data_IF_777821736132
#
_entry.id   IF_777821736132
#
_cell.length_a   1.000
_cell.length_b   1.000
_cell.length_c   1.000
_cell.angle_alpha   90.00
_cell.angle_beta   90.00
_cell.angle_gamma   90.00
#
_symmetry.space_group_name_H-M   'P 1'
#
loop_
_entity.id
_entity.type
_entity.pdbx_description
1 polymer ?
#
# COMPACT_ATOMS: atom_id res chain seq x y z
N UNK A 1 12.25 -10.02 -15.32
CA UNK A 1 12.94 -11.11 -15.27
C UNK A 1 12.77 -11.04 -13.54
N UNK A 2 11.61 -10.12 -12.84
CA UNK A 2 11.13 -10.50 -11.36
C UNK A 2 10.32 -11.91 -11.38
N UNK A 3 9.81 -12.74 -12.35
CA UNK A 3 8.69 -13.18 -11.82
C UNK A 3 9.09 -15.16 -12.50
N UNK A 4 10.25 -14.94 -12.43
CA UNK A 4 10.14 -16.90 -12.49
C UNK A 4 10.46 -17.31 -10.79
N UNK A 5 9.54 -17.50 -10.33
CA UNK A 5 9.41 -17.41 -8.77
C UNK A 5 9.57 -19.69 -9.13
N UNK A 6 10.57 -20.04 -8.56
CA UNK A 6 10.90 -21.78 -8.34
C UNK A 6 9.82 -21.71 -6.94
N UNK A 7 9.00 -23.13 -7.77
CA UNK A 7 7.88 -23.68 -6.63
C UNK A 7 8.13 -24.27 -5.15
N UNK A 8 9.47 -24.44 -5.04
CA UNK A 8 10.51 -24.46 -3.49
C UNK A 8 10.94 -23.08 -3.08
N UNK A 9 10.09 -21.77 -2.46
CA UNK A 9 10.84 -20.85 -2.06
C UNK A 9 10.29 -20.67 -1.06
N UNK A 10 8.87 -21.51 -0.96
CA UNK A 10 8.10 -21.07 0.71
C UNK A 10 6.98 -19.84 0.73
N UNK A 11 6.87 -19.19 -0.43
CA UNK A 11 6.29 -18.22 -0.76
C UNK A 11 4.92 -18.71 -1.11
N UNK A 12 3.90 -18.66 0.02
CA UNK A 12 2.46 -18.77 -0.20
C UNK A 12 1.06 -18.21 -0.92
N UNK A 13 1.67 -16.99 -1.19
CA UNK A 13 1.03 -15.94 -2.68
C UNK A 13 2.12 -14.72 -2.75
N UNK A 14 1.82 -14.62 -3.96
CA UNK A 14 2.31 -13.45 -5.12
C UNK A 14 1.34 -13.00 -5.40
N UNK A 15 1.40 -11.41 -5.46
CA UNK A 15 0.48 -10.14 -5.45
C UNK A 15 0.95 -9.29 -5.76
N UNK A 16 0.72 -8.44 -6.70
CA UNK A 16 0.96 -7.04 -7.48
C UNK A 16 -0.49 -6.66 -7.55
N UNK A 17 0.30 -5.11 -6.87
CA UNK A 17 -0.95 -3.47 -7.26
C UNK A 17 -0.30 -3.24 -8.56
N UNK A 18 -1.37 -2.58 -9.38
CA UNK A 18 -1.16 -1.59 -10.68
C UNK A 18 -2.10 -0.91 -11.54
N UNK A 19 -1.71 0.25 -11.74
CA UNK A 19 -2.49 0.98 -12.12
C UNK A 19 -2.87 0.77 -13.94
N UNK A 20 -2.78 -0.02 -14.21
CA UNK A 20 -2.56 -1.20 -15.37
C UNK A 20 -2.85 -0.08 -16.23
N UNK A 21 -1.44 0.70 -16.58
CA UNK A 21 -1.46 1.87 -17.77
C UNK A 21 -0.73 1.01 -18.64
N UNK A 22 0.60 0.51 -18.21
CA UNK A 22 1.36 0.13 -19.41
C UNK A 22 0.75 -2.01 -19.40
N UNK A 23 -0.40 -1.98 -19.06
CA UNK A 23 -0.81 -3.46 -19.34
C UNK A 23 -1.55 -4.12 -20.62
N UNK A 24 -0.23 -3.77 -21.30
CA UNK A 24 -0.24 -4.24 -23.09
C UNK A 24 -0.54 -5.84 -22.99
N UNK A 25 -0.93 -6.31 -23.97
CA UNK A 25 -0.79 -7.31 -24.77
C UNK A 25 -0.07 -8.43 -23.98
N UNK A 26 1.43 -7.99 -24.59
CA UNK A 26 3.08 -8.65 -23.83
C UNK A 26 2.83 -8.56 -22.47
N UNK A 27 2.73 -7.12 -21.71
CA UNK A 27 2.83 -7.70 -20.50
C UNK A 27 1.71 -8.79 -19.87
N UNK A 28 0.61 -8.54 -20.31
CA UNK A 28 -0.48 -9.38 -19.67
C UNK A 28 -0.06 -10.72 -19.53
N UNK A 29 0.16 -11.43 -21.25
CA UNK A 29 0.90 -12.65 -21.09
C UNK A 29 1.73 -13.05 -20.60
N UNK A 30 2.38 -12.10 -20.57
CA UNK A 30 3.62 -12.77 -19.35
C UNK A 30 3.35 -12.72 -17.92
N UNK A 31 2.25 -12.15 -17.49
CA UNK A 31 1.75 -12.44 -16.09
C UNK A 31 0.76 -12.72 -15.95
N UNK A 32 0.16 -13.39 -16.78
CA UNK A 32 -0.63 -14.94 -16.88
C UNK A 32 0.50 -16.09 -16.73
N UNK A 33 1.34 -16.64 -17.30
CA UNK A 33 2.42 -17.57 -17.14
C UNK A 33 3.30 -17.51 -16.40
N UNK A 34 3.50 -16.03 -15.65
CA UNK A 34 4.77 -16.12 -14.68
C UNK A 34 4.63 -16.72 -13.60
N UNK A 35 3.70 -17.55 -13.20
CA UNK A 35 2.78 -18.03 -11.52
C UNK A 35 2.17 -16.66 -10.44
N UNK A 36 2.00 -15.61 -10.94
CA UNK A 36 1.36 -14.56 -9.89
C UNK A 36 -0.36 -15.28 -9.58
N UNK A 37 -0.29 -15.01 -8.28
CA UNK A 37 -1.60 -16.01 -7.43
C UNK A 37 -2.49 -14.27 -8.12
N UNK A 38 -2.73 -13.06 -7.21
CA UNK A 38 -3.25 -11.77 -7.98
C UNK A 38 -2.78 -10.56 -8.60
N UNK A 39 -3.50 -10.23 -9.24
CA UNK A 39 -3.18 -9.27 -9.95
C UNK A 39 -4.47 -7.94 -9.25
N UNK A 40 -4.22 -6.40 -8.60
CA UNK A 40 -5.30 -5.71 -8.27
C UNK A 40 -4.79 -4.35 -8.89
N UNK A 41 -6.04 -4.02 -9.97
CA UNK A 41 -6.03 -2.59 -10.35
C UNK A 41 -6.63 -2.20 -9.37
N UNK A 42 -5.83 -0.79 -9.56
CA UNK A 42 -6.34 0.60 -8.66
C UNK A 42 -6.68 1.42 -9.62
N UNK A 43 -8.54 1.69 -9.66
CA UNK A 43 -8.78 2.25 -10.36
C UNK A 43 -10.09 3.11 -9.87
N UNK A 44 -9.68 4.22 -9.02
CA UNK A 44 -10.59 5.27 -8.45
C UNK A 44 -12.03 6.17 -8.91
N UNK A 45 -12.68 5.84 -9.09
CA UNK A 45 -14.10 6.17 -9.74
C UNK A 45 -14.83 5.25 -10.55
N UNK A 46 -16.03 5.52 -10.39
CA UNK A 46 -17.20 4.54 -11.23
C UNK A 46 -17.29 5.29 -12.54
N UNK A 47 -17.20 6.89 -12.90
CA UNK A 47 -17.13 8.11 -13.99
C UNK A 47 -15.53 7.75 -14.54
N UNK A 48 -15.57 8.36 -15.63
CA UNK A 48 -14.99 8.71 -16.52
C UNK A 48 -14.31 10.33 -15.88
N UNK A 49 -15.11 10.99 -15.37
CA UNK A 49 -14.30 12.38 -14.89
C UNK A 49 -13.88 12.61 -13.93
N UNK A 50 -14.12 11.53 -13.04
CA UNK A 50 -13.93 11.47 -11.38
C UNK A 50 -12.58 10.53 -11.37
N UNK A 51 -12.42 9.48 -12.23
CA UNK A 51 -11.34 8.21 -12.75
C UNK A 51 -10.07 9.36 -13.14
N UNK A 52 -10.54 10.39 -14.08
CA UNK A 52 -9.35 11.24 -14.61
C UNK A 52 -9.31 12.49 -13.69
N UNK A 53 -9.76 12.73 -12.88
CA UNK A 53 -9.51 13.79 -11.52
C UNK A 53 -8.64 12.93 -10.69
N UNK A 54 -9.24 12.41 -9.78
CA UNK A 54 -8.62 11.38 -9.40
C UNK A 54 -7.02 10.67 -9.48
N UNK A 55 -6.85 10.48 -10.47
CA UNK A 55 -6.05 9.60 -11.45
C UNK A 55 -4.95 10.45 -12.32
N UNK A 56 -4.69 11.48 -12.40
CA UNK A 56 -4.95 12.26 -13.38
C UNK A 56 -3.30 11.59 -14.55
N UNK A 57 -2.38 10.94 -13.50
CA UNK A 57 -1.04 10.29 -14.18
C UNK A 57 0.25 11.25 -13.76
N UNK A 58 1.49 10.79 -14.44
CA UNK A 58 2.21 11.61 -14.09
C UNK A 58 2.39 13.13 -15.22
N UNK A 59 2.05 12.71 -16.13
CA UNK A 59 1.78 13.62 -17.18
C UNK A 59 0.68 14.10 -17.36
N UNK A 60 -0.75 13.79 -16.74
CA UNK A 60 -1.96 13.67 -17.86
C UNK A 60 -2.35 13.00 -18.63
N UNK A 61 -1.71 12.29 -18.92
CA UNK A 61 -2.16 11.21 -20.09
C UNK A 61 -3.00 10.01 -19.72
N UNK A 62 -3.30 9.51 -18.25
CA UNK A 62 -4.25 8.40 -17.67
C UNK A 62 -5.52 8.46 -18.10
N UNK A 63 -6.06 8.29 -19.16
CA UNK A 63 -7.35 8.03 -19.31
C UNK A 63 -8.40 7.06 -18.89
N UNK A 64 -9.14 7.11 -18.85
CA UNK A 64 -10.33 6.00 -18.57
C UNK A 64 -10.30 4.83 -19.98
N UNK A 65 -10.48 5.23 -20.45
CA UNK A 65 -10.58 4.28 -21.81
C UNK A 65 -9.60 3.32 -21.77
N UNK A 66 -8.56 4.08 -22.11
CA UNK A 66 -7.14 3.18 -22.46
C UNK A 66 -6.88 2.37 -21.15
N UNK A 67 -6.73 2.75 -19.56
CA UNK A 67 -6.87 1.55 -18.25
C UNK A 67 -8.05 0.80 -18.56
N UNK A 68 -9.24 0.84 -18.84
CA UNK A 68 -10.73 0.74 -19.04
C UNK A 68 -10.51 -1.01 -20.27
N UNK A 69 -9.74 -0.19 -21.15
CA UNK A 69 -9.34 -1.50 -21.70
C UNK A 69 -8.75 -2.79 -22.04
N UNK A 70 -7.42 -2.02 -21.32
CA UNK A 70 -6.45 -2.81 -21.06
C UNK A 70 -6.55 -3.46 -19.64
N UNK A 71 -7.92 -3.75 -18.60
CA UNK A 71 -7.73 -4.70 -17.78
C UNK A 71 -8.77 -5.46 -18.57
N UNK A 72 -9.96 -5.09 -19.62
CA UNK A 72 -10.37 -6.17 -19.98
C UNK A 72 -10.15 -6.30 -20.94
N UNK A 73 -9.11 -6.16 -21.54
CA UNK A 73 -8.31 -7.12 -22.69
C UNK A 73 -7.63 -8.49 -21.58
N UNK A 74 -7.04 -7.61 -20.45
CA UNK A 74 -5.93 -8.29 -20.09
C UNK A 74 -6.54 -10.07 -19.26
N UNK A 75 -8.81 -9.39 -18.85
CA UNK A 75 -9.34 -10.62 -18.58
C UNK A 75 -10.03 -11.60 -20.09
N UNK A 76 -10.05 -10.73 -21.02
CA UNK A 76 -10.48 -11.78 -21.94
C UNK A 76 -9.20 -12.33 -22.90
N UNK A 77 -7.92 -11.89 -22.56
CA UNK A 77 -6.67 -13.06 -22.84
C UNK A 77 -6.43 -14.14 -22.02
N UNK A 78 -6.76 -13.65 -20.28
CA UNK A 78 -6.59 -14.77 -19.22
C UNK A 78 -7.72 -15.89 -19.48
N UNK A 79 -9.10 -15.36 -19.79
CA UNK A 79 -10.16 -16.33 -20.26
C UNK A 79 -9.52 -17.36 -21.55
N UNK A 80 -8.93 -16.65 -22.59
CA UNK A 80 -8.90 -17.29 -23.61
C UNK A 80 -7.89 -18.55 -23.27
N UNK A 81 -6.80 -18.03 -22.81
CA UNK A 81 -5.35 -18.75 -22.25
C UNK A 81 -6.26 -20.02 -21.42
N UNK A 82 -7.33 -20.15 -20.98
CA UNK A 82 -7.90 -21.06 -20.38
C UNK A 82 -7.19 -21.15 -18.61
N UNK A 83 -6.67 -19.67 -18.35
CA UNK A 83 -5.86 -19.61 -17.35
C UNK A 83 -6.77 -19.29 -15.96
N UNK A 84 -6.66 -20.00 -14.72
CA UNK A 84 -7.25 -19.82 -13.13
C UNK A 84 -6.41 -18.48 -12.70
N UNK A 85 -5.15 -18.58 -12.70
CA UNK A 85 -4.44 -17.28 -12.29
C UNK A 85 -3.97 -16.38 -13.40
N UNK A 86 -3.45 -15.20 -12.81
CA UNK A 86 -3.68 -14.63 -11.73
C UNK A 86 -5.41 -14.41 -11.08
N UNK A 87 -5.58 -14.49 -9.87
CA UNK A 87 -7.32 -14.20 -9.75
C UNK A 87 -6.90 -12.26 -9.96
N UNK A 88 -8.10 -11.54 -10.70
CA UNK A 88 -8.15 -9.95 -10.51
C UNK A 88 -9.12 -9.52 -9.88
N UNK A 89 -8.81 -8.90 -9.15
CA UNK A 89 -9.30 -7.73 -8.36
C UNK A 89 -9.42 -6.51 -8.94
N UNK A 90 -10.16 -5.59 -8.79
CA UNK A 90 -10.16 -4.42 -8.61
C UNK A 90 -10.12 -3.29 -7.76
N UNK A 91 -9.72 -2.33 -7.35
CA UNK A 91 -10.16 -1.72 -5.80
C UNK A 91 -10.16 -0.08 -6.31
N UNK A 92 -11.27 0.38 -5.73
CA UNK A 92 -11.74 1.59 -5.53
C UNK A 92 -11.38 2.24 -4.26
N UNK A 93 -10.44 3.34 -3.90
CA UNK A 93 -10.38 4.01 -2.83
C UNK A 93 -12.00 5.02 -2.77
N UNK A 94 -12.51 4.89 -1.63
CA UNK A 94 -13.78 5.65 -1.19
C UNK A 94 -13.26 7.00 -0.56
N UNK A 95 -13.97 7.65 -1.57
CA UNK A 95 -13.74 9.13 -1.14
C UNK A 95 -14.72 10.12 -1.20
N UNK A 96 -14.94 10.97 -1.12
CA UNK A 96 -16.20 12.34 -1.05
C UNK A 96 -16.85 12.38 -2.60
N UNK A 97 -15.49 12.06 -3.22
CA UNK A 97 -15.94 12.51 -4.90
C UNK A 97 -16.13 11.25 -5.50
N UNK A 98 -15.98 9.92 -4.96
CA UNK A 98 -16.48 8.74 -5.37
C UNK A 98 -17.75 8.35 -4.83
N UNK A 99 -18.26 8.76 -3.71
CA UNK A 99 -19.14 8.17 -2.80
C UNK A 99 -20.30 7.39 -3.77
N UNK A 100 -20.84 8.77 -4.43
CA UNK A 100 -21.89 8.68 -5.23
C UNK A 100 -21.62 7.62 -6.57
N UNK A 101 -20.56 6.94 -6.88
CA UNK A 101 -19.91 6.34 -7.78
C UNK A 101 -19.82 4.75 -7.48
N UNK A 102 -20.63 4.61 -6.27
CA UNK A 102 -20.18 3.31 -6.29
C UNK A 102 -21.03 1.97 -7.06
N UNK A 103 -21.90 2.20 -6.84
CA UNK A 103 -23.38 1.19 -8.18
C UNK A 103 -22.63 1.55 -9.44
N UNK A 104 -22.15 2.54 -9.87
CA UNK A 104 -21.47 2.88 -11.25
C UNK A 104 -19.88 2.12 -11.55
N UNK A 105 -19.17 2.17 -10.13
CA UNK A 105 -18.05 1.27 -9.99
C UNK A 105 -18.36 -0.27 -10.25
N UNK A 106 -19.28 -0.70 -9.78
CA UNK A 106 -19.53 -2.12 -9.49
C UNK A 106 -20.01 -2.90 -10.91
N UNK A 107 -21.04 -1.60 -11.31
CA UNK A 107 -21.41 -2.46 -13.18
C UNK A 107 -20.79 -2.11 -14.23
N UNK A 108 -19.44 -1.37 -14.17
CA UNK A 108 -18.47 -0.91 -14.78
C UNK A 108 -17.28 -2.19 -14.89
N UNK A 109 -17.47 -2.87 -13.89
CA UNK A 109 -16.23 -4.05 -13.90
C UNK A 109 -17.07 -5.40 -13.52
N UNK A 110 -18.23 -5.66 -13.37
CA UNK A 110 -19.30 -7.06 -13.37
C UNK A 110 -18.94 -7.83 -14.67
N UNK A 111 -18.62 -8.99 -14.09
CA UNK A 111 -18.31 -9.93 -15.06
C UNK A 111 -17.14 -9.72 -15.79
N UNK A 112 -16.44 -8.46 -15.31
CA UNK A 112 -14.77 -8.15 -16.57
C UNK A 112 -13.65 -8.72 -15.60
N UNK A 113 -13.61 -8.73 -14.09
CA UNK A 113 -12.54 -9.11 -13.01
C UNK A 113 -13.58 -10.47 -11.94
N UNK A 114 -12.75 -11.21 -11.41
CA UNK A 114 -13.10 -12.09 -10.49
C UNK A 114 -13.56 -11.55 -9.30
N UNK A 115 -13.20 -10.29 -8.90
CA UNK A 115 -13.61 -9.71 -7.63
C UNK A 115 -13.33 -7.93 -7.91
N UNK A 116 -14.63 -7.13 -7.76
CA UNK A 116 -14.29 -5.51 -7.08
C UNK A 116 -14.86 -5.43 -5.87
N UNK A 117 -14.19 -4.02 -5.17
CA UNK A 117 -13.91 -4.02 -3.94
C UNK A 117 -13.58 -2.55 -3.77
N UNK A 118 -14.80 -2.05 -2.94
CA UNK A 118 -14.57 -0.62 -2.36
C UNK A 118 -14.08 -0.43 -0.70
N UNK A 119 -13.27 0.25 -0.78
CA UNK A 119 -12.54 0.21 0.56
C UNK A 119 -12.36 1.60 1.19
N UNK A 120 -12.39 2.27 2.16
CA UNK A 120 -12.53 2.92 2.82
C UNK A 120 -11.14 3.94 2.63
N UNK A 121 -11.24 5.56 2.22
CA UNK A 121 -10.00 5.95 2.26
C UNK A 121 -9.31 6.07 3.91
N UNK A 122 -8.03 5.73 4.00
CA UNK A 122 -7.22 5.73 5.03
C UNK A 122 -5.91 6.82 5.11
N UNK A 123 -5.92 7.41 5.40
CA UNK A 123 -4.54 8.04 5.59
C UNK A 123 -3.36 7.49 5.92
N UNK A 124 -2.81 6.83 5.62
CA UNK A 124 -1.12 6.17 5.71
C UNK A 124 -0.58 7.11 6.80
N UNK A 125 -0.80 6.64 8.11
CA UNK A 125 0.21 7.45 8.79
C UNK A 125 -0.43 9.06 9.12
N UNK A 126 -1.36 9.56 8.50
CA UNK A 126 -2.25 10.51 8.99
C UNK A 126 -3.21 10.92 10.02
N UNK A 127 -3.53 11.77 10.51
CA UNK A 127 -4.57 11.97 11.80
C UNK A 127 -6.03 11.97 10.98
N UNK A 128 -7.03 11.40 11.41
CA UNK A 128 -8.42 11.15 10.77
C UNK A 128 -9.01 12.55 11.00
N UNK A 129 -8.88 13.52 10.95
CA UNK A 129 -9.33 15.07 11.17
C UNK A 129 -11.15 15.36 11.02
N UNK A 130 -11.63 14.23 10.62
CA UNK A 130 -12.93 14.52 10.73
C UNK A 130 -14.43 13.78 11.39
N UNK A 131 -13.69 14.05 12.73
CA UNK A 131 -14.85 14.09 13.55
C UNK A 131 -15.80 15.38 14.15
N UNK A 132 -16.65 14.82 13.82
CA UNK A 132 -17.99 15.75 14.09
C UNK A 132 -18.00 16.11 15.70
N UNK A 133 -17.90 17.58 16.06
CA UNK A 133 -17.64 17.91 17.27
C UNK A 133 -17.99 17.29 18.39
N UNK A 134 -19.24 16.77 18.31
CA UNK A 134 -20.11 15.63 19.32
C UNK A 134 -19.76 14.46 19.74
N UNK A 135 -18.47 14.14 18.64
CA UNK A 135 -17.50 12.99 18.68
C UNK A 135 -16.30 13.35 19.44
N UNK A 136 -15.92 14.67 19.49
CA UNK A 136 -14.38 15.37 19.96
C UNK A 136 -14.78 15.28 21.48
N UNK A 137 -15.78 15.75 21.67
CA UNK A 137 -16.95 15.81 23.38
C UNK A 137 -16.90 14.77 23.89
N UNK A 138 -16.94 13.58 23.51
CA UNK A 138 -17.42 12.21 23.79
C UNK A 138 -16.04 11.45 24.21
N UNK A 139 -14.88 11.57 23.03
CA UNK A 139 -13.56 11.21 23.25
C UNK A 139 -13.25 11.90 23.96
N UNK A 140 -12.66 13.08 24.28
CA UNK A 140 -12.08 13.90 25.34
C UNK A 140 -12.67 13.57 25.97
N UNK A 141 -13.67 13.72 26.54
CA UNK A 141 -14.12 13.00 27.96
C UNK A 141 -13.94 11.54 29.08
N UNK A 142 -14.00 10.85 27.88
CA UNK A 142 -13.74 9.22 27.71
C UNK A 142 -12.16 9.16 28.31
N UNK A 143 -11.21 10.30 27.16
CA UNK A 143 -9.89 10.12 27.35
C UNK A 143 -8.89 10.78 29.10
N UNK A 144 -10.07 11.75 29.06
CA UNK A 144 -9.96 12.24 30.54
C UNK A 144 -10.33 11.59 31.58
N UNK A 145 -11.10 10.79 31.67
CA UNK A 145 -11.83 10.08 32.98
C UNK A 145 -10.85 8.58 32.94
N UNK A 146 -10.31 8.28 31.91
CA UNK A 146 -9.63 6.97 32.09
C UNK A 146 -8.13 6.92 32.24
N UNK A 147 -7.59 8.44 32.31
CA UNK A 147 -6.22 9.04 32.20
C UNK A 147 -5.38 8.72 31.08
N UNK A 148 -5.91 8.29 29.98
CA UNK A 148 -5.48 8.25 28.34
C UNK A 148 -4.96 9.56 27.93
N UNK A 149 -3.99 9.13 26.82
CA UNK A 149 -3.27 10.24 26.50
C UNK A 149 -3.56 10.59 24.92
N UNK A 150 -3.76 11.77 25.16
CA UNK A 150 -4.54 12.69 23.64
C UNK A 150 -4.15 12.31 22.57
N UNK A 151 -3.05 11.50 22.06
CA UNK A 151 -2.14 11.04 21.33
C UNK A 151 -3.36 9.32 21.11
N UNK A 152 -4.02 9.43 21.91
CA UNK A 152 -4.82 7.93 22.35
C UNK A 152 -5.70 7.79 20.72
N UNK A 153 -5.16 6.36 19.93
CA UNK A 153 -5.73 6.82 18.61
C UNK A 153 -7.24 6.11 18.62
N UNK A 154 -8.35 6.31 17.94
CA UNK A 154 -9.18 5.86 17.82
C UNK A 154 -9.90 5.39 16.74
N UNK A 155 -11.49 5.11 16.64
CA UNK A 155 -11.75 4.74 14.92
C UNK A 155 -13.07 4.47 15.47
N UNK A 156 -14.11 5.61 14.30
CA UNK A 156 -15.35 5.99 13.79
C UNK A 156 -15.90 5.21 13.04
N UNK A 157 -16.54 3.85 13.41
CA UNK A 157 -17.57 3.17 12.87
C UNK A 157 -18.83 3.99 11.94
N UNK A 158 -19.23 2.64 10.80
CA UNK A 158 -20.67 3.56 10.52
C UNK A 158 -21.75 3.29 11.87
N UNK A 159 -22.98 4.40 11.60
CA UNK A 159 -23.37 4.49 13.24
C UNK A 159 -23.13 5.28 14.31
N UNK A 160 -21.95 6.15 13.72
CA UNK A 160 -21.36 7.25 15.12
C UNK A 160 -20.50 6.58 16.38
N UNK A 161 -20.75 5.17 15.98
CA UNK A 161 -19.73 4.35 17.07
C UNK A 161 -18.32 5.13 17.10
N UNK A 162 -17.75 5.29 18.29
CA UNK A 162 -16.69 5.49 18.54
C UNK A 162 -15.81 4.11 19.25
N UNK A 163 -14.68 3.92 19.07
CA UNK A 163 -13.52 3.32 19.52
C UNK A 163 -12.13 3.73 19.90
N UNK A 164 -11.97 3.58 21.23
CA UNK A 164 -10.36 3.61 21.45
C UNK A 164 -9.55 2.54 21.00
N UNK A 165 -8.47 2.74 21.01
CA UNK A 165 -7.56 1.82 21.40
C UNK A 165 -6.93 1.90 23.00
N UNK A 166 -7.32 0.27 23.27
CA UNK A 166 -6.75 -0.14 24.90
C UNK A 166 -5.41 -0.44 24.86
N UNK A 167 -5.31 -0.93 24.18
CA UNK A 167 -3.98 -2.10 24.22
C UNK A 167 -3.78 -1.96 22.22
N UNK A 168 -1.78 -2.38 22.52
CA UNK A 168 -1.47 -2.37 20.78
C UNK A 168 -0.63 -3.81 20.72
N UNK A 169 -1.46 -4.55 20.10
CA UNK A 169 -0.73 -5.90 19.72
C UNK A 169 0.45 -5.60 18.62
N UNK A 170 1.52 -7.14 18.58
CA UNK A 170 1.93 -7.15 17.92
C UNK A 170 1.74 -7.29 16.82
N UNK A 171 2.12 -6.16 15.07
CA UNK A 171 1.82 -6.50 13.66
C UNK A 171 2.12 -7.80 13.35
N UNK A 172 1.16 -8.97 12.77
CA UNK A 172 1.22 -9.82 11.89
C UNK A 172 1.70 -9.41 10.48
N UNK A 173 1.72 -8.59 9.74
CA UNK A 173 2.17 -8.26 8.94
C UNK A 173 3.50 -8.32 8.47
N UNK A 174 4.41 -7.91 9.53
CA UNK A 174 5.92 -8.21 9.30
C UNK A 174 6.19 -9.49 9.44
N UNK A 175 5.14 -10.65 9.80
CA UNK A 175 5.56 -11.84 10.08
C UNK A 175 4.91 -12.70 8.69
N UNK A 176 4.38 -12.11 8.16
CA UNK A 176 3.82 -12.81 7.17
C UNK A 176 4.14 -12.02 5.85
N UNK A 177 4.55 -11.29 5.36
CA UNK A 177 4.24 -10.51 4.45
C UNK A 177 5.74 -9.32 4.03
N UNK A 178 6.51 -9.09 2.93
CA UNK A 178 7.29 -8.01 2.63
C UNK A 178 6.40 -7.32 1.48
N UNK A 179 7.08 -5.95 1.66
CA UNK A 179 6.35 -5.19 0.04
C UNK A 179 7.61 -4.94 -0.79
N UNK A 180 7.57 -5.40 -1.88
CA UNK A 180 8.39 -4.85 -3.06
C UNK A 180 8.28 -4.24 -3.83
N UNK A 181 9.17 -2.95 -3.73
CA UNK A 181 8.99 -1.79 -4.26
C UNK A 181 8.91 -2.03 -6.35
N UNK A 182 8.86 -0.81 -6.78
CA UNK A 182 8.98 -1.29 -8.00
C UNK A 182 10.71 -0.66 -8.79
N UNK A 183 11.19 -0.18 -7.90
CA UNK A 183 12.91 0.01 -7.95
C UNK A 183 13.53 -1.50 -7.23
N UNK A 184 13.23 -2.46 -6.69
CA UNK A 184 13.78 -3.39 -6.62
C UNK A 184 13.87 -3.48 -4.90
N UNK A 185 13.79 -2.26 -3.84
CA UNK A 185 13.43 -2.01 -2.47
C UNK A 185 12.40 -3.04 -2.13
N UNK A 186 12.89 -3.63 -0.74
CA UNK A 186 12.27 -4.61 0.18
C UNK A 186 12.01 -3.82 1.63
N UNK A 187 10.53 -3.23 1.58
CA UNK A 187 10.14 -2.79 2.50
C UNK A 187 9.52 -4.06 3.85
N UNK A 188 9.67 -3.25 4.96
CA UNK A 188 9.10 -4.43 5.81
C UNK A 188 7.27 -4.84 6.06
N UNK A 189 6.94 -3.83 5.43
CA UNK A 189 5.32 -3.76 5.02
C UNK A 189 4.57 -3.07 4.42
N UNK A 190 3.11 -3.46 4.07
CA UNK A 190 2.65 -2.17 3.07
C UNK A 190 2.07 -1.21 3.34
N UNK A 191 2.55 -0.92 4.81
CA UNK A 191 2.45 0.61 5.82
C UNK A 191 3.53 1.57 5.00
N UNK A 192 4.66 1.01 4.99
CA UNK A 192 5.79 1.64 5.00
C UNK A 192 5.92 1.81 3.10
N UNK A 193 4.91 2.27 2.68
CA UNK A 193 4.96 2.51 1.02
C UNK A 193 5.60 3.61 0.14
N UNK A 194 7.07 4.07 1.03
CA UNK A 194 8.20 4.94 0.10
C UNK A 194 9.36 4.14 0.57
N UNK A 195 8.96 2.62 0.89
CA UNK A 195 10.34 1.92 1.68
C UNK A 195 11.54 3.00 2.29
N UNK A 196 10.77 3.50 3.68
CA UNK A 196 11.47 4.19 4.33
C UNK A 196 12.60 3.50 5.09
N UNK A 197 12.06 2.16 5.75
CA UNK A 197 12.51 1.47 6.48
C UNK A 197 12.82 -0.26 5.45
N UNK A 198 13.56 0.30 4.72
CA UNK A 198 14.28 -0.85 3.59
C UNK A 198 14.76 -1.44 4.50
N UNK A 199 14.83 -3.07 4.25
CA UNK A 199 15.03 -4.28 5.20
C UNK A 199 16.02 -5.30 4.03
N UNK A 200 16.15 -4.73 3.14
CA UNK A 200 17.09 -5.16 1.89
C UNK A 200 16.87 -4.88 0.54
N UNK A 201 17.38 -5.41 -0.80
CA UNK A 201 17.36 -4.81 -1.98
C UNK A 201 17.43 -5.90 -3.05
N UNK A 202 16.56 -5.91 -4.02
CA UNK A 202 16.79 -7.15 -5.13
C UNK A 202 16.87 -6.77 -6.53
N UNK A 203 17.35 -5.70 -6.33
CA UNK A 203 18.00 -4.99 -7.80
C UNK A 203 18.70 -3.98 -7.04
N UNK A 204 20.30 -4.09 -7.74
CA UNK A 204 21.03 -3.34 -8.06
C UNK A 204 20.91 -1.76 -8.47
N UNK A 205 19.70 -1.31 -9.10
CA UNK A 205 19.50 -0.21 -9.56
C UNK A 205 18.54 0.32 -8.72
N UNK A 206 17.77 -0.22 -7.47
CA UNK A 206 17.19 0.21 -6.48
C UNK A 206 18.51 1.32 -5.53
N UNK A 207 19.84 0.90 -5.47
CA UNK A 207 21.02 1.69 -4.80
C UNK A 207 21.61 3.09 -5.65
N UNK A 208 21.34 3.36 -7.26
CA UNK A 208 21.26 4.20 -7.41
C UNK A 208 19.99 5.14 -7.01
N UNK A 209 19.85 5.14 -5.98
CA UNK A 209 18.97 6.03 -5.30
C UNK A 209 19.21 7.44 -5.31
N UNK A 210 20.50 7.65 -4.97
CA UNK A 210 21.11 8.97 -5.29
C UNK A 210 20.93 9.71 -6.44
N UNK A 211 21.24 8.87 -7.40
CA UNK A 211 20.96 8.96 -9.27
C UNK A 211 19.30 9.51 -9.61
N UNK A 212 18.94 8.21 -9.00
CA UNK A 212 17.31 8.51 -9.30
C UNK A 212 16.75 9.35 -8.65
N UNK A 213 16.81 10.10 -7.46
CA UNK A 213 16.22 10.96 -6.20
C UNK A 213 17.08 12.63 -6.99
N UNK A 214 18.02 12.56 -7.39
CA UNK A 214 18.66 13.82 -8.13
C UNK A 214 18.14 14.14 -9.53
N UNK A 215 17.93 12.88 -9.95
CA UNK A 215 16.66 12.91 -11.01
C UNK A 215 15.63 13.39 -11.24
N UNK A 216 15.23 12.97 -10.26
CA UNK A 216 13.56 13.12 -9.35
C UNK A 216 13.57 14.77 -9.05
N UNK A 217 14.58 15.09 -8.01
CA UNK A 217 14.77 16.02 -7.51
C UNK A 217 14.92 17.76 -8.61
N UNK A 218 15.81 17.06 -9.83
CA UNK A 218 15.78 17.78 -11.10
C UNK A 218 14.48 18.23 -11.46
N UNK A 219 13.78 17.28 -11.77
CA UNK A 219 11.85 17.17 -12.34
C UNK A 219 10.99 17.51 -11.88
N UNK A 220 11.04 17.92 -10.63
CA UNK A 220 9.87 18.12 -9.61
C UNK A 220 10.22 19.97 -9.56
N UNK A 221 8.82 21.20 -9.42
CA UNK A 221 9.06 21.99 -9.06
C UNK A 221 9.45 22.42 -7.91
N UNK A 222 10.57 22.90 -7.54
CA UNK A 222 11.09 22.91 -6.28
C UNK A 222 10.21 24.02 -5.46
N UNK A 223 9.04 24.50 -6.00
CA UNK A 223 7.78 25.01 -4.73
C UNK A 223 6.61 24.52 -4.17
N UNK A 224 6.74 22.89 -4.80
CA UNK A 224 5.97 22.16 -4.44
C UNK A 224 5.91 21.36 -3.01
N UNK A 225 4.98 20.52 -2.08
CA UNK A 225 5.22 20.35 -0.97
C UNK A 225 5.89 18.78 -1.34
N UNK A 226 5.53 18.23 -2.70
CA UNK A 226 6.43 16.77 -2.77
C UNK A 226 8.12 17.18 -2.68
N UNK A 227 8.24 18.13 -3.18
CA UNK A 227 10.36 18.54 -3.04
C UNK A 227 10.44 18.96 -1.36
N UNK A 228 9.64 18.78 -0.29
CA UNK A 228 9.99 19.00 0.85
C UNK A 228 10.17 17.44 1.47
N UNK A 229 9.09 17.06 1.50
CA UNK A 229 9.20 15.63 1.99
C UNK A 229 10.09 14.80 0.89
N UNK A 230 10.52 14.71 0.23
CA UNK A 230 12.12 14.39 -1.03
C UNK A 230 13.55 15.02 -0.03
N UNK A 231 13.16 16.35 0.02
CA UNK A 231 14.39 16.96 0.37
C UNK A 231 14.78 16.33 1.83
N UNK A 232 13.24 16.15 3.06
CA UNK A 232 13.89 15.56 4.01
C UNK A 232 13.80 13.82 4.20
N UNK A 233 13.73 13.26 3.59
CA UNK A 233 14.09 11.74 3.53
C UNK A 233 15.32 11.85 4.13
N UNK A 234 15.34 10.70 5.35
CA UNK A 234 16.35 10.31 5.66
C UNK A 234 16.91 9.14 5.44
N UNK A 235 17.80 8.68 4.30
CA UNK A 235 17.62 7.65 3.83
C UNK A 235 18.98 7.13 5.15
N UNK A 236 18.87 6.04 5.57
CA UNK A 236 20.30 5.14 6.66
C UNK A 236 21.17 5.48 6.44
N UNK A 237 22.14 5.83 7.02
CA UNK A 237 23.54 5.86 6.64
C UNK A 237 24.39 4.80 6.12
N UNK A 238 23.66 3.93 6.97
CA UNK A 238 24.40 2.55 6.74
C UNK A 238 24.55 2.11 5.08
N UNK A 239 23.75 2.23 4.32
CA UNK A 239 23.65 1.70 2.73
C UNK A 239 24.62 2.88 1.55
N UNK A 240 25.60 2.97 2.59
CA UNK A 240 26.64 3.99 1.67
C UNK A 240 27.15 3.03 0.85
N UNK A 241 27.25 1.91 0.78
CA UNK A 241 28.23 0.56 0.20
C UNK A 241 27.40 0.29 -0.57
N UNK A 242 27.52 0.15 -1.94
CA UNK A 242 27.38 -0.74 -3.30
C UNK A 242 27.11 -1.88 -2.67
N UNK A 243 26.39 -2.89 -2.78
CA UNK A 243 26.81 -3.83 -2.73
C UNK A 243 26.93 -5.05 -3.68
N UNK A 244 28.29 -5.34 -3.25
CA UNK A 244 28.76 -6.24 -4.25
C UNK A 244 27.82 -7.66 -4.08
N UNK A 245 26.88 -7.90 -3.37
CA UNK A 245 26.12 -9.30 -3.73
C UNK A 245 24.48 -8.35 -3.42
N UNK A 246 23.49 -9.34 -4.32
CA UNK A 246 21.97 -8.61 -4.18
C UNK A 246 21.75 -9.78 -3.38
N UNK A 247 20.62 -8.90 -2.14
CA UNK A 247 19.63 -10.04 -1.62
C UNK A 247 19.05 -10.48 -2.72
N UNK A 248 18.36 -12.12 -1.61
CA UNK A 248 17.22 -12.88 -2.22
C UNK A 248 16.46 -12.78 -0.75
N UNK A 249 14.44 -12.68 -1.51
CA UNK A 249 13.68 -12.63 -0.83
C UNK A 249 14.24 -13.17 0.33
N UNK A 250 14.69 -14.86 0.55
CA UNK A 250 14.54 -15.46 1.58
C UNK A 250 15.89 -15.20 2.59
N UNK A 251 17.08 -14.54 2.31
CA UNK A 251 17.86 -13.79 3.16
C UNK A 251 17.54 -12.89 3.80
N UNK A 252 17.05 -12.06 2.82
CA UNK A 252 16.02 -10.70 3.05
C UNK A 252 14.97 -11.40 4.42
N UNK A 253 13.97 -12.14 3.89
CA UNK A 253 12.74 -12.36 5.28
C UNK A 253 13.56 -13.22 6.60
N UNK A 254 14.54 -13.91 6.10
CA UNK A 254 15.60 -14.57 7.38
C UNK A 254 16.56 -13.53 8.01
N UNK A 255 17.01 -12.33 7.35
CA UNK A 255 17.59 -11.55 7.60
C UNK A 255 17.48 -10.73 8.99
N UNK A 256 19.04 -10.08 9.38
CA UNK A 256 19.23 -9.39 10.38
C UNK A 256 18.26 -8.11 10.61
N UNK A 257 18.09 -7.39 9.99
CA UNK A 257 17.09 -6.47 9.81
C UNK A 257 15.57 -6.98 10.13
N UNK A 258 15.13 -7.84 9.31
CA UNK A 258 13.92 -8.18 9.87
C UNK A 258 13.06 -8.97 10.67
N UNK A 259 14.62 -9.70 11.30
CA UNK A 259 14.47 -10.24 12.88
C UNK A 259 14.64 -9.41 14.08
N UNK A 260 15.46 -8.01 13.88
CA UNK A 260 15.59 -7.09 14.60
C UNK A 260 14.07 -6.55 14.62
N UNK A 261 13.25 -6.17 14.21
CA UNK A 261 11.92 -5.66 13.74
C UNK A 261 10.93 -7.03 14.28
N UNK A 262 11.51 -7.93 14.01
CA UNK A 262 10.34 -8.93 14.43
C UNK A 262 10.38 -8.67 16.18
N UNK A 263 11.70 -8.92 16.79
CA UNK A 263 12.34 -8.84 18.25
C UNK A 263 11.49 -7.53 19.16
N UNK A 264 11.27 -6.46 18.11
CA UNK A 264 10.98 -5.19 18.78
C UNK A 264 9.30 -5.60 18.65
N UNK A 265 8.76 -5.51 18.40
CA UNK A 265 7.17 -6.41 18.09
C UNK A 265 7.13 -7.61 18.99
N UNK A 266 7.83 -8.33 19.20
CA UNK A 266 7.16 -9.42 19.80
C UNK A 266 7.59 -8.94 21.37
N UNK A 267 8.22 -8.18 21.92
CA UNK A 267 8.69 -6.95 23.28
C UNK A 267 7.57 -6.53 23.18
N UNK A 268 6.73 -6.00 22.22
CA UNK A 268 5.81 -5.17 22.46
C UNK A 268 6.38 -3.15 22.36
N UNK A 269 7.47 -3.06 22.00
CA UNK A 269 8.79 -2.01 21.81
C UNK A 269 8.41 -1.53 20.31
N UNK A 270 7.18 -1.59 19.91
CA UNK A 270 7.15 -0.62 18.14
C UNK A 270 7.23 0.72 18.10
N UNK A 271 7.27 1.36 19.23
CA UNK A 271 7.61 2.78 19.31
C UNK A 271 9.01 2.77 19.07
N UNK A 272 9.71 2.13 19.10
CA UNK A 272 11.07 2.20 18.39
C UNK A 272 11.65 2.03 17.20
N UNK A 273 10.10 1.89 16.14
CA UNK A 273 10.76 1.97 14.95
C UNK A 273 9.64 2.84 14.53
N UNK A 274 10.37 3.71 13.64
CA UNK A 274 9.68 5.53 13.68
C UNK A 274 8.75 4.99 12.87
N UNK A 275 8.25 3.90 11.85
CA UNK A 275 6.88 3.90 10.87
C UNK A 275 5.90 3.28 11.26
N UNK A 276 6.21 2.43 12.74
CA UNK A 276 5.13 1.26 13.50
C UNK A 276 4.94 2.84 14.69
N UNK A 277 5.45 3.43 14.97
CA UNK A 277 4.96 4.45 16.23
C UNK A 277 3.56 5.24 15.95
N UNK A 278 3.78 5.83 14.30
CA UNK A 278 2.65 6.26 14.27
C UNK A 278 1.32 5.78 13.64
N UNK A 279 1.83 3.91 13.27
CA UNK A 279 0.90 3.65 12.58
C UNK A 279 -0.87 3.54 13.06
N UNK A 280 -1.67 3.42 12.20
CA UNK A 280 -3.17 3.56 12.07
C UNK A 280 -3.68 2.34 11.98
N UNK A 281 -2.66 0.89 11.43
CA UNK A 281 -3.11 -0.50 11.31
C UNK A 281 -3.88 -0.68 11.94
N UNK A 282 -5.53 -0.95 11.81
CA UNK A 282 -6.27 -0.96 12.59
C UNK A 282 -6.13 -2.50 13.43
N UNK A 283 -5.96 -3.07 13.35
CA UNK A 283 -5.10 -4.90 13.37
C UNK A 283 -4.73 -4.92 14.40
N UNK A 284 -3.50 -3.86 14.57
CA UNK A 284 -2.80 -3.58 15.65
C UNK A 284 -3.08 -3.37 17.17
N UNK A 285 -4.59 -2.64 17.15
CA UNK A 285 -5.12 -2.46 18.11
C UNK A 285 -5.69 -3.66 18.54
N UNK A 286 -6.28 -3.55 19.67
CA UNK A 286 -7.26 -4.04 21.11
C UNK A 286 -8.79 -2.61 20.61
N UNK A 287 -9.61 -2.59 20.47
CA UNK A 287 -10.29 -1.44 20.60
C UNK A 287 -11.60 -1.56 21.05
N UNK A 288 -11.82 -1.05 22.14
CA UNK A 288 -12.90 -0.49 22.99
C UNK A 288 -13.60 0.57 22.85
N UNK A 289 -15.38 -0.10 22.32
CA UNK A 289 -16.34 0.92 22.22
C UNK A 289 -16.68 1.81 23.52
N UNK A 290 -16.81 3.40 22.87
CA UNK A 290 -17.11 3.74 23.94
C UNK A 290 -18.53 4.61 24.11
N UNK A 291 -19.44 4.82 25.35
CA UNK A 291 -20.69 5.38 24.73
C UNK A 291 -20.62 6.21 25.18
#
# INVERSE_FOLDING_TARGET
PILNFESNTGILEISINTNATQLDNKMSELLIVSGLDNIIYSFDGGTKKTYEKMRPGRFKYNKFEDVYENIKNFNKLKKKMNAKFPVTKIQMVLTDQSREEIDEFYNLFDGIVDDVTVTPYSERGGNINDLKEEHKIKLNKYLKENNLKEDTKYSVEAGDKISVAVERKPCDQIFQRVMITFDGRVAMCCMDWGAQHCVGYLDKKAFDIKKTLKNLRDKIDKNKKGFELLKNAKYPKEYNNPLEKIDTIKSIWNGKEMNKIRNLHKKKELDKIAICKGCDFTDTYIWKEIE
#
